data_IF_889844277554
#
_entry.id   IF_889844277554
#
_cell.length_a   1.000
_cell.length_b   1.000
_cell.length_c   1.000
_cell.angle_alpha   90.00
_cell.angle_beta   90.00
_cell.angle_gamma   90.00
#
_symmetry.space_group_name_H-M   'P 1'
#
loop_
_entity.id
_entity.type
_entity.pdbx_description
1 polymer ?
#
# COMPACT_ATOMS: atom_id res chain seq x y z
N UNK A 1 -3.41 10.56 -0.85
CA UNK A 1 -2.96 12.34 -0.97
C UNK A 1 -3.25 12.72 -2.48
N UNK A 2 -3.14 13.69 -2.96
CA UNK A 2 -3.28 13.75 -4.59
C UNK A 2 -3.03 12.69 -5.62
N UNK A 3 -3.81 12.35 -6.51
CA UNK A 3 -3.18 10.97 -7.72
C UNK A 3 -3.04 9.88 -6.63
N UNK A 4 -3.98 9.30 -5.74
CA UNK A 4 -3.80 8.08 -4.76
C UNK A 4 -5.33 7.67 -5.89
N UNK A 5 -5.24 6.65 -5.74
CA UNK A 5 -5.97 5.38 -6.27
C UNK A 5 -6.44 4.32 -5.81
N UNK A 6 -7.44 3.93 -5.43
CA UNK A 6 -7.51 2.84 -4.66
C UNK A 6 -8.97 2.18 -5.53
N UNK A 7 -8.43 1.12 -5.63
CA UNK A 7 -9.52 0.24 -6.52
C UNK A 7 -9.81 -1.14 -6.03
N UNK A 8 -11.03 -1.60 -6.62
CA UNK A 8 -11.60 -2.85 -5.94
C UNK A 8 -11.95 -3.11 -4.52
N UNK A 9 -10.66 -4.59 -4.42
CA UNK A 9 -10.86 -4.94 -2.78
C UNK A 9 -9.57 -4.65 -2.35
N UNK A 10 -9.64 -3.09 -2.04
CA UNK A 10 -8.57 -2.68 -0.92
C UNK A 10 -8.87 -1.81 -0.03
N UNK A 11 -8.17 -2.35 1.12
CA UNK A 11 -8.53 -2.45 2.36
C UNK A 11 -7.41 -1.74 3.25
N UNK A 12 -7.90 -0.86 3.86
CA UNK A 12 -6.43 0.69 4.41
C UNK A 12 -6.94 0.44 6.13
N UNK A 13 -5.96 0.05 6.54
CA UNK A 13 -5.89 -0.04 8.18
C UNK A 13 -5.77 1.51 8.76
N UNK A 14 -5.79 1.26 10.07
CA UNK A 14 -6.21 2.59 10.92
C UNK A 14 -4.51 3.02 10.79
N UNK A 15 -4.77 4.33 10.75
CA UNK A 15 -3.24 5.41 11.19
C UNK A 15 -2.92 5.18 9.54
N UNK A 16 -3.09 4.64 8.83
CA UNK A 16 -2.12 4.27 7.19
C UNK A 16 -1.87 5.65 6.83
N UNK A 17 -0.76 6.44 5.82
CA UNK A 17 -0.16 7.44 5.17
C UNK A 17 -0.43 6.75 3.34
N UNK A 18 -1.23 6.89 2.85
CA UNK A 18 -1.08 6.74 1.80
C UNK A 18 -0.95 8.52 0.35
N UNK A 19 0.17 7.94 0.71
CA UNK A 19 1.53 9.44 -0.37
C UNK A 19 0.49 9.55 -1.73
N UNK A 20 1.11 10.19 -2.69
CA UNK A 20 1.14 10.84 -3.66
C UNK A 20 0.80 9.56 -4.87
N UNK A 21 0.54 9.84 -5.72
CA UNK A 21 0.83 8.94 -7.22
C UNK A 21 0.67 7.76 -6.97
N UNK A 22 0.14 6.89 -5.51
CA UNK A 22 0.19 5.57 -5.25
C UNK A 22 -1.22 5.11 -5.79
N UNK A 23 -1.14 4.35 -6.98
CA UNK A 23 -2.30 2.89 -6.76
C UNK A 23 -2.18 1.77 -6.56
N UNK A 24 -3.09 1.87 -5.38
CA UNK A 24 -3.50 0.27 -5.11
C UNK A 24 -4.88 -0.75 -5.39
N UNK A 25 -4.57 -1.74 -6.32
CA UNK A 25 -5.93 -2.47 -6.59
C UNK A 25 -5.65 -3.92 -5.82
N UNK A 26 -7.11 -4.18 -5.17
CA UNK A 26 -7.10 -5.37 -4.34
C UNK A 26 -5.89 -5.66 -3.32
N UNK A 27 -5.91 -4.20 -2.58
CA UNK A 27 -4.29 -4.54 -1.61
C UNK A 27 -4.94 -4.02 -0.67
N UNK A 28 -4.51 -5.19 0.43
CA UNK A 28 -4.51 -4.83 2.10
C UNK A 28 -3.19 -4.10 2.37
N UNK A 29 -3.68 -2.81 3.26
CA UNK A 29 -2.74 -2.24 4.12
C UNK A 29 -2.65 -1.90 4.92
N UNK A 30 -2.14 -3.00 6.09
CA UNK A 30 -1.59 -3.17 7.85
C UNK A 30 -2.00 -1.39 8.21
N UNK A 31 -2.11 -1.47 9.59
CA UNK A 31 -2.14 -0.11 10.26
C UNK A 31 -0.82 0.56 10.34
N UNK A 32 -0.92 1.91 10.17
CA UNK A 32 0.27 2.46 10.55
C UNK A 32 1.10 2.61 9.10
N UNK A 33 0.97 1.58 8.03
CA UNK A 33 1.93 1.94 7.30
C UNK A 33 1.67 3.08 6.65
N UNK A 34 2.95 3.23 5.61
CA UNK A 34 3.37 4.53 5.21
C UNK A 34 3.39 4.30 3.17
N UNK A 35 2.76 4.79 2.13
CA UNK A 35 3.01 3.98 0.67
C UNK A 35 2.77 5.29 0.13
N UNK A 36 3.78 5.10 -0.54
CA UNK A 36 4.14 6.81 -1.48
C UNK A 36 4.84 6.34 -2.78
N UNK A 37 4.21 6.86 -3.67
CA UNK A 37 4.85 6.67 -5.57
C UNK A 37 4.75 4.62 -5.67
N UNK A 38 3.87 4.04 -5.28
CA UNK A 38 3.47 3.10 -5.35
C UNK A 38 2.11 2.22 -6.18
N UNK A 39 3.09 1.37 -6.95
CA UNK A 39 1.73 0.53 -7.98
C UNK A 39 1.64 -0.94 -7.10
N UNK A 40 0.85 -1.23 -6.49
CA UNK A 40 0.63 -2.11 -5.78
C UNK A 40 -1.13 -2.90 -6.80
N UNK A 41 -0.98 -4.24 -6.84
CA UNK A 41 -1.78 -5.23 -7.22
C UNK A 41 -2.00 -6.42 -6.48
N UNK A 42 -3.04 -7.17 -5.92
CA UNK A 42 -3.41 -8.28 -5.50
C UNK A 42 -1.87 -8.77 -4.46
N UNK A 43 -2.07 -7.84 -3.66
CA UNK A 43 -0.57 -7.47 -2.77
C UNK A 43 -1.23 -7.69 -0.81
N UNK A 44 -0.25 -7.70 -0.11
CA UNK A 44 -0.54 -7.46 1.38
C UNK A 44 0.59 -6.32 1.72
N UNK A 45 0.33 -5.34 2.45
CA UNK A 45 1.11 -4.43 3.18
C UNK A 45 1.22 -4.53 4.43
N UNK A 46 2.38 -4.94 5.36
CA UNK A 46 2.30 -5.48 6.35
C UNK A 46 1.46 -4.03 7.39
N UNK A 47 1.86 -4.24 8.64
CA UNK A 47 1.82 -2.96 9.82
C UNK A 47 2.79 -2.11 9.88
N UNK A 48 2.75 -0.89 9.94
CA UNK A 48 3.54 -0.19 9.95
C UNK A 48 4.90 0.17 9.03
N UNK A 49 4.59 -0.87 7.25
CA UNK A 49 5.50 -1.07 6.57
C UNK A 49 5.71 0.24 6.14
N UNK A 50 6.69 0.66 5.53
CA UNK A 50 6.93 1.59 4.80
C UNK A 50 7.28 1.37 3.30
N UNK A 51 6.64 1.68 2.50
CA UNK A 51 6.68 1.35 0.69
C UNK A 51 7.10 1.95 0.28
N UNK A 52 7.75 2.21 -1.17
CA UNK A 52 8.21 3.32 -1.66
C UNK A 52 9.24 3.99 -1.54
N UNK A 53 9.78 5.25 -1.98
CA UNK A 53 8.79 5.50 -3.64
C UNK A 53 9.19 4.64 -4.47
N UNK A 54 8.58 4.89 -5.73
CA UNK A 54 8.60 4.06 -6.78
C UNK A 54 8.66 2.31 -6.62
N UNK A 55 7.99 2.02 -6.14
CA UNK A 55 7.99 0.40 -5.70
C UNK A 55 6.67 -0.26 -6.61
N UNK A 56 7.09 -1.03 -7.13
CA UNK A 56 5.74 -2.19 -7.76
C UNK A 56 5.78 -3.39 -6.98
N UNK A 57 4.71 -3.68 -6.87
CA UNK A 57 4.02 -5.16 -5.92
C UNK A 57 3.55 -5.83 -7.06
N UNK A 58 3.65 -6.53 -6.98
CA UNK A 58 3.33 -8.14 -8.25
C UNK A 58 2.14 -8.52 -7.17
N UNK A 59 1.22 -9.43 -8.58
CA UNK A 59 0.17 -10.18 -7.60
C UNK A 59 0.60 -11.31 -6.70
N UNK A 60 0.44 -11.31 -5.86
CA UNK A 60 0.90 -12.27 -4.65
C UNK A 60 2.50 -12.02 -3.45
N UNK A 61 2.75 -10.67 -4.22
CA UNK A 61 3.74 -9.81 -2.94
C UNK A 61 3.10 -9.94 -1.40
N UNK A 62 3.82 -10.14 -0.56
CA UNK A 62 3.63 -10.10 0.80
C UNK A 62 4.33 -9.35 1.78
N UNK A 63 4.72 -7.37 1.90
CA UNK A 63 5.57 -7.04 2.52
C UNK A 63 5.30 -7.67 4.05
N UNK A 64 6.12 -7.53 4.64
CA UNK A 64 5.74 -8.08 6.23
C UNK A 64 5.83 -6.89 6.97
N UNK A 65 5.20 -6.66 8.42
CA UNK A 65 4.79 -5.97 9.59
C UNK A 65 6.49 -5.07 9.89
N UNK A 66 6.59 -4.18 9.82
CA UNK A 66 8.20 -3.91 10.50
C UNK A 66 8.10 -3.64 11.87
N UNK A 67 8.96 -3.62 12.07
CA UNK A 67 9.64 -3.37 13.46
C UNK A 67 9.74 -2.40 14.19
#
# INVERSE_FOLDING_TARGET
LPGTILQGDTEIGDNCEIGPNSRLVNTVVGAGARVEMTNARDAKIGRNAKVGPFANLEPGTVVPDAK
#
